data_IF_703085832286
#
_entry.id   IF_703085832286
#
_cell.length_a   1.000
_cell.length_b   1.000
_cell.length_c   1.000
_cell.angle_alpha   90.00
_cell.angle_beta   90.00
_cell.angle_gamma   90.00
#
_symmetry.space_group_name_H-M   'P 1'
#
loop_
_entity.id
_entity.type
_entity.pdbx_description
1 polymer ?
#
# COMPACT_ATOMS: atom_id res chain seq x y z
N UNK A 1 10.97 -8.34 42.94
CA UNK A 1 10.38 -9.10 41.76
C UNK A 1 11.38 -9.52 40.67
N UNK A 2 12.03 -10.45 40.19
CA UNK A 2 13.13 -11.22 39.94
C UNK A 2 12.76 -10.32 38.03
N UNK A 3 13.45 -9.54 37.83
CA UNK A 3 13.07 -9.15 36.28
C UNK A 3 14.43 -10.55 35.89
N UNK A 4 13.63 -10.95 34.89
CA UNK A 4 14.52 -12.27 34.29
C UNK A 4 15.22 -11.56 33.66
N UNK A 5 16.81 -11.69 33.32
CA UNK A 5 18.20 -11.02 33.35
C UNK A 5 18.12 -11.50 31.77
N UNK A 6 18.09 -10.87 30.50
CA UNK A 6 18.12 -11.22 29.39
C UNK A 6 18.09 -12.89 28.61
N UNK A 7 17.00 -12.66 28.53
CA UNK A 7 16.28 -14.24 27.63
C UNK A 7 15.92 -13.48 26.27
N UNK A 8 16.93 -14.26 25.25
CA UNK A 8 16.55 -14.32 23.68
C UNK A 8 15.95 -15.51 23.46
N UNK A 9 15.04 -15.11 22.42
CA UNK A 9 14.08 -16.28 21.95
C UNK A 9 15.63 -17.06 20.55
N UNK A 10 15.31 -18.31 20.53
CA UNK A 10 16.29 -19.08 19.78
C UNK A 10 15.64 -18.52 18.41
N UNK A 11 16.76 -18.23 17.43
CA UNK A 11 16.34 -18.01 16.24
C UNK A 11 15.75 -18.96 14.96
N UNK A 12 15.73 -20.03 15.46
CA UNK A 12 14.95 -21.31 15.17
C UNK A 12 13.47 -21.32 15.28
N UNK A 13 12.66 -20.41 16.11
CA UNK A 13 11.50 -20.36 16.34
C UNK A 13 10.94 -19.53 15.08
N UNK A 14 9.69 -20.33 15.30
CA UNK A 14 8.94 -20.19 13.93
C UNK A 14 7.24 -19.51 14.27
N UNK A 15 7.39 -19.75 16.05
CA UNK A 15 6.04 -19.79 16.14
C UNK A 15 6.02 -19.64 17.29
N UNK A 16 5.20 -18.85 18.03
CA UNK A 16 4.75 -18.53 19.26
C UNK A 16 3.12 -18.99 19.67
N UNK A 17 3.15 -19.69 20.66
CA UNK A 17 1.56 -20.26 21.09
C UNK A 17 1.01 -19.08 21.66
N UNK A 18 -0.31 -19.53 21.59
CA UNK A 18 -1.02 -18.46 22.48
C UNK A 18 -1.28 -18.79 23.87
N UNK A 19 -1.23 -17.33 24.82
CA UNK A 19 -1.17 -17.95 26.34
C UNK A 19 -2.33 -17.50 27.18
N UNK A 20 -3.15 -18.55 27.09
CA UNK A 20 -4.84 -18.11 27.66
C UNK A 20 -4.84 -17.39 29.06
N UNK A 21 -4.09 -17.53 30.06
CA UNK A 21 -4.13 -16.57 31.01
C UNK A 21 -3.14 -15.54 31.10
N UNK A 22 -2.63 -14.80 29.94
CA UNK A 22 -1.70 -13.72 30.02
C UNK A 22 -0.62 -14.34 30.70
N UNK A 23 0.79 -13.60 30.14
CA UNK A 23 2.03 -13.66 30.71
C UNK A 23 2.44 -12.87 32.04
N UNK A 24 2.90 -12.95 32.80
CA UNK A 24 3.46 -11.82 33.74
C UNK A 24 5.04 -11.44 34.04
N UNK A 25 5.18 -11.52 32.92
CA UNK A 25 7.16 -10.87 32.93
C UNK A 25 7.61 -11.37 31.67
N UNK A 26 7.27 -11.19 30.47
CA UNK A 26 8.13 -10.97 29.33
C UNK A 26 9.36 -10.14 29.55
N UNK A 27 10.54 -10.91 29.46
CA UNK A 27 12.12 -10.05 29.04
C UNK A 27 12.07 -9.24 28.07
N UNK A 28 12.32 -8.07 28.37
CA UNK A 28 12.54 -6.78 27.71
C UNK A 28 13.87 -7.30 26.42
N UNK A 29 14.34 -8.16 26.60
CA UNK A 29 15.58 -8.19 25.57
C UNK A 29 14.96 -9.49 24.40
N UNK A 30 13.48 -10.08 25.02
CA UNK A 30 12.90 -10.83 24.18
C UNK A 30 12.03 -10.20 22.74
N UNK A 31 11.79 -9.09 23.11
CA UNK A 31 11.23 -7.68 22.25
C UNK A 31 12.08 -7.28 21.67
N UNK A 32 13.58 -7.37 21.68
CA UNK A 32 14.02 -6.26 21.02
C UNK A 32 14.17 -7.09 19.89
N UNK A 33 14.76 -8.47 19.94
CA UNK A 33 15.67 -9.08 18.86
C UNK A 33 14.23 -10.88 18.91
N UNK A 34 13.47 -10.16 18.26
CA UNK A 34 12.18 -11.28 17.54
C UNK A 34 13.13 -12.29 16.51
N UNK A 35 12.64 -13.29 16.34
CA UNK A 35 13.74 -14.09 15.52
C UNK A 35 13.37 -13.95 14.12
N UNK A 36 14.07 -14.01 13.55
CA UNK A 36 13.22 -13.61 11.55
C UNK A 36 12.93 -14.43 11.11
N UNK A 37 12.96 -16.31 12.00
CA UNK A 37 12.65 -17.28 11.42
C UNK A 37 10.56 -17.34 11.84
N UNK A 38 10.20 -16.26 12.91
CA UNK A 38 8.95 -16.62 13.46
C UNK A 38 7.79 -15.99 12.15
N UNK A 39 6.94 -16.47 12.19
CA UNK A 39 6.09 -16.53 11.19
C UNK A 39 4.47 -16.25 12.26
N UNK A 40 4.40 -16.80 13.04
CA UNK A 40 3.21 -16.47 13.93
C UNK A 40 3.22 -16.10 15.47
N UNK A 41 2.59 -15.33 15.79
CA UNK A 41 2.67 -14.60 17.70
C UNK A 41 0.69 -14.66 17.84
N UNK A 42 0.87 -15.63 18.97
CA UNK A 42 -0.40 -16.08 19.62
C UNK A 42 -1.03 -15.17 20.20
N UNK A 43 -1.78 -15.32 20.50
CA UNK A 43 -2.84 -14.31 21.82
C UNK A 43 -2.16 -14.02 23.02
N UNK A 44 -1.97 -13.04 23.37
CA UNK A 44 -1.30 -12.67 24.81
C UNK A 44 0.29 -13.25 24.83
N UNK A 45 0.61 -13.77 23.62
CA UNK A 45 1.82 -13.69 23.66
C UNK A 45 3.58 -13.22 24.44
N UNK A 46 3.08 -11.67 23.96
CA UNK A 46 4.19 -10.92 24.59
C UNK A 46 3.27 -9.65 25.56
N UNK A 47 2.18 -10.23 26.23
CA UNK A 47 1.72 -9.15 26.86
C UNK A 47 2.17 -9.28 28.49
N UNK A 48 2.19 -7.96 29.14
CA UNK A 48 3.04 -8.06 29.95
C UNK A 48 2.62 -7.26 31.11
N UNK A 49 2.24 -7.58 32.37
CA UNK A 49 1.81 -6.41 33.22
C UNK A 49 3.25 -5.16 33.92
N UNK A 50 4.27 -5.21 33.25
CA UNK A 50 5.44 -4.35 33.57
C UNK A 50 5.38 -3.86 32.70
N UNK A 51 6.04 -2.54 32.59
CA UNK A 51 6.32 -1.51 32.27
C UNK A 51 8.02 -2.17 31.60
N UNK A 52 7.76 -2.63 30.00
CA UNK A 52 8.95 -2.63 29.44
C UNK A 52 9.04 -1.24 28.35
N UNK A 53 10.06 -0.32 28.76
CA UNK A 53 10.46 0.67 28.46
C UNK A 53 11.39 0.66 26.97
N UNK A 54 10.71 -0.39 26.26
CA UNK A 54 10.95 -0.06 24.60
C UNK A 54 10.65 0.99 23.76
N UNK A 55 11.31 1.73 23.32
CA UNK A 55 11.10 2.80 22.20
C UNK A 55 10.90 2.13 20.62
N UNK A 56 11.35 1.10 20.26
CA UNK A 56 10.91 0.61 19.26
C UNK A 56 10.30 -0.93 19.64
N UNK A 57 9.66 -1.09 18.58
CA UNK A 57 9.38 -2.61 18.49
C UNK A 57 8.90 -2.89 16.96
N UNK A 58 10.32 -3.88 16.22
CA UNK A 58 10.13 -4.03 15.19
C UNK A 58 9.71 -5.69 15.40
N UNK A 59 8.52 -6.30 14.15
CA UNK A 59 8.23 -7.23 14.10
C UNK A 59 8.85 -7.35 12.87
N UNK A 60 9.37 -9.09 12.68
CA UNK A 60 9.91 -9.49 11.66
C UNK A 60 8.98 -9.98 10.35
N UNK A 61 9.95 -9.52 9.56
CA UNK A 61 9.13 -9.47 7.92
C UNK A 61 9.15 -10.64 7.49
N UNK A 62 8.84 -11.86 8.48
CA UNK A 62 8.26 -12.98 8.03
C UNK A 62 6.78 -13.44 9.05
N UNK A 63 6.99 -12.81 9.74
CA UNK A 63 5.12 -12.83 10.48
C UNK A 63 4.27 -12.63 9.56
N UNK A 64 3.29 -13.35 9.82
CA UNK A 64 1.40 -13.35 8.74
C UNK A 64 0.60 -13.36 9.79
N UNK A 65 0.62 -13.63 11.07
CA UNK A 65 -0.04 -13.52 12.43
C UNK A 65 0.14 -12.86 13.33
N UNK A 66 -0.65 -12.17 14.07
CA UNK A 66 -0.68 -11.14 15.10
C UNK A 66 -1.72 -11.85 15.74
N UNK A 67 -1.49 -12.25 16.95
CA UNK A 67 -3.21 -12.86 17.54
C UNK A 67 -3.47 -11.32 18.66
N UNK A 68 -4.56 -11.96 19.44
CA UNK A 68 -5.14 -10.99 19.91
C UNK A 68 -4.44 -10.74 21.30
N UNK A 69 -4.45 -9.37 21.42
CA UNK A 69 -3.72 -9.01 22.42
C UNK A 69 -1.85 -9.37 22.82
N UNK A 70 -1.29 -9.79 21.98
CA UNK A 70 -0.16 -10.32 21.43
C UNK A 70 0.87 -9.70 21.97
N UNK A 71 0.74 -8.15 22.08
CA UNK A 71 1.53 -6.97 22.56
C UNK A 71 1.46 -6.13 23.29
N UNK A 72 0.38 -6.43 24.65
CA UNK A 72 -0.84 -5.59 25.62
C UNK A 72 -0.01 -5.61 26.49
N UNK A 73 -0.26 -4.28 26.87
CA UNK A 73 0.23 -3.18 27.97
C UNK A 73 2.14 -3.58 28.00
N UNK A 74 2.25 -3.53 27.02
CA UNK A 74 4.28 -3.74 26.99
C UNK A 74 4.91 -2.44 27.79
N UNK A 75 4.21 -1.13 27.47
CA UNK A 75 4.57 -0.09 27.87
C UNK A 75 3.78 1.09 28.68
N UNK A 76 2.69 0.21 28.73
CA UNK A 76 1.58 1.28 30.06
C UNK A 76 2.45 2.49 30.69
N UNK A 77 1.50 3.43 30.79
CA UNK A 77 2.28 4.28 31.41
C UNK A 77 3.34 5.23 31.76
N UNK A 78 4.27 4.62 30.49
CA UNK A 78 5.74 4.93 30.47
C UNK A 78 5.80 6.17 29.61
N UNK A 79 6.56 7.23 30.14
CA UNK A 79 6.68 8.66 29.16
C UNK A 79 7.67 8.51 28.22
N UNK A 80 7.82 7.75 27.83
CA UNK A 80 8.36 7.31 26.70
C UNK A 80 7.50 6.54 25.48
N UNK A 81 7.19 6.98 24.27
CA UNK A 81 6.18 6.69 23.24
C UNK A 81 6.97 5.32 22.76
N UNK A 82 6.53 4.28 22.58
CA UNK A 82 6.86 3.20 21.65
C UNK A 82 6.55 3.27 20.26
N UNK A 83 7.31 2.93 19.13
CA UNK A 83 7.66 2.73 17.51
C UNK A 83 7.37 1.79 17.14
N UNK A 84 6.47 1.35 16.44
CA UNK A 84 5.77 -0.09 15.95
C UNK A 84 5.82 -0.21 14.39
N UNK A 85 7.26 -1.14 14.09
CA UNK A 85 7.22 -1.27 12.52
C UNK A 85 6.60 -2.81 12.32
N UNK A 86 5.43 -2.71 11.40
CA UNK A 86 4.98 -3.88 10.94
C UNK A 86 5.37 -4.78 9.97
N UNK A 87 5.43 -5.95 9.65
CA UNK A 87 5.57 -6.76 8.58
C UNK A 87 5.27 -6.77 7.19
N UNK A 88 5.54 -6.45 5.94
CA UNK A 88 4.72 -6.10 4.90
C UNK A 88 4.09 -7.97 4.25
N UNK A 89 4.65 -8.58 4.82
CA UNK A 89 4.01 -10.02 4.61
C UNK A 89 2.86 -10.18 6.02
N UNK A 90 2.32 -10.05 6.73
CA UNK A 90 1.46 -9.42 7.44
C UNK A 90 0.49 -9.59 7.28
N UNK A 91 -0.31 -10.98 6.86
CA UNK A 91 -1.98 -11.78 6.45
C UNK A 91 -2.66 -10.94 7.51
N UNK A 92 -3.38 -11.09 8.58
CA UNK A 92 -3.41 -11.25 9.59
C UNK A 92 -2.89 -10.65 11.14
N UNK A 93 -4.19 -9.53 11.47
CA UNK A 93 -3.63 -9.07 12.87
C UNK A 93 -5.58 -9.04 13.31
N UNK A 94 -5.36 -9.75 15.06
CA UNK A 94 -6.46 -9.71 15.84
C UNK A 94 -6.77 -8.46 16.41
N UNK A 95 -7.64 -7.73 16.74
CA UNK A 95 -8.69 -7.09 17.90
C UNK A 95 -7.44 -7.10 18.94
N UNK A 96 -7.54 -5.31 19.33
CA UNK A 96 -6.51 -5.09 20.72
C UNK A 96 -4.93 -5.71 20.50
N UNK A 97 -4.29 -6.24 19.60
CA UNK A 97 -3.27 -6.52 19.39
C UNK A 97 -2.00 -6.17 19.93
N UNK A 98 -2.40 -4.94 19.97
CA UNK A 98 -1.56 -3.76 20.62
C UNK A 98 -2.28 -3.12 22.19
N UNK A 99 -3.25 -4.04 22.46
CA UNK A 99 -4.12 -3.01 23.58
C UNK A 99 -3.41 -2.12 24.79
N UNK A 100 -3.92 -1.18 25.16
CA UNK A 100 -3.38 -0.30 26.46
C UNK A 100 -1.92 -0.02 26.36
N UNK A 101 -0.79 0.07 25.20
CA UNK A 101 0.37 0.58 24.95
C UNK A 101 0.35 2.63 25.06
N UNK A 102 1.41 2.86 25.35
CA UNK A 102 2.03 4.08 24.80
C UNK A 102 2.82 4.05 23.59
N UNK A 103 1.90 4.17 22.41
CA UNK A 103 2.53 4.35 20.82
C UNK A 103 2.98 5.63 20.44
N UNK A 104 3.85 6.20 20.37
CA UNK A 104 4.45 7.12 19.19
C UNK A 104 3.64 6.76 17.83
N UNK A 105 4.13 5.99 16.96
CA UNK A 105 3.94 5.53 15.54
C UNK A 105 3.35 4.12 15.16
N UNK A 106 2.53 3.76 14.18
CA UNK A 106 2.81 2.36 13.66
C UNK A 106 3.09 3.05 12.41
N UNK A 107 4.01 1.94 11.87
CA UNK A 107 4.47 2.04 9.95
C UNK A 107 4.35 0.34 9.62
N UNK A 108 4.72 0.73 8.14
CA UNK A 108 4.84 -0.52 7.46
C UNK A 108 3.76 -1.62 7.81
N UNK A 109 2.75 -0.76 7.34
CA UNK A 109 1.03 -2.03 7.26
C UNK A 109 1.20 -2.21 5.94
N UNK A 110 0.75 -3.58 6.16
CA UNK A 110 0.78 -4.79 4.92
C UNK A 110 -0.25 -4.53 4.41
N UNK A 111 -0.47 -4.77 2.74
CA UNK A 111 -1.70 -4.17 1.35
C UNK A 111 -2.65 -5.62 1.87
N UNK A 112 -1.95 -6.51 2.81
CA UNK A 112 -3.09 -7.85 2.94
C UNK A 112 -3.94 -7.63 4.36
N UNK A 113 -3.62 -6.53 5.16
CA UNK A 113 -4.40 -5.81 6.04
C UNK A 113 -5.22 -4.72 5.53
N UNK A 114 -6.70 -5.08 4.97
CA UNK A 114 -7.52 -4.25 4.61
C UNK A 114 -8.52 -3.99 5.44
N UNK A 115 -9.31 -4.40 6.52
CA UNK A 115 -9.78 -4.34 7.59
C UNK A 115 -9.60 -3.46 8.90
N UNK A 116 -9.77 -3.01 9.55
CA UNK A 116 -9.15 -2.37 10.85
C UNK A 116 -10.52 -3.16 11.54
N UNK A 117 -9.85 -3.67 12.51
CA UNK A 117 -10.67 -4.44 13.79
C UNK A 117 -10.12 -3.79 15.50
N UNK A 118 -9.93 -2.42 15.24
CA UNK A 118 -9.86 -1.90 16.77
C UNK A 118 -8.27 -2.66 17.29
N UNK A 119 -7.09 -2.34 16.75
CA UNK A 119 -5.75 -3.28 16.86
C UNK A 119 -5.28 -2.19 18.12
N UNK A 120 -5.38 -1.28 18.05
CA UNK A 120 -5.51 -0.25 19.50
C UNK A 120 -5.92 0.25 20.62
N UNK A 121 -6.73 -0.70 20.86
CA UNK A 121 -7.85 0.01 21.60
C UNK A 121 -7.11 0.04 23.02
N UNK A 122 -7.32 1.13 23.51
CA UNK A 122 -6.99 1.51 24.78
C UNK A 122 -5.03 2.44 24.73
N UNK A 123 -4.44 2.39 24.00
CA UNK A 123 -3.61 2.59 23.18
C UNK A 123 -3.72 4.40 23.43
N UNK A 124 -2.74 5.06 24.02
CA UNK A 124 -2.24 6.65 24.38
C UNK A 124 -1.15 6.95 22.83
N UNK A 125 -1.87 7.71 21.86
CA UNK A 125 -1.27 8.46 20.69
C UNK A 125 -1.72 9.82 20.46
N UNK A 126 -0.77 10.40 20.17
CA UNK A 126 -0.68 12.30 20.09
C UNK A 126 -1.83 12.23 18.28
N UNK A 127 -1.29 11.09 17.94
CA UNK A 127 -2.52 11.11 16.41
C UNK A 127 -2.36 9.32 15.81
N UNK A 128 -3.38 9.21 14.74
CA UNK A 128 -3.53 7.94 14.45
C UNK A 128 -3.63 8.25 13.17
N UNK A 129 -3.13 7.63 12.00
CA UNK A 129 -3.31 7.94 10.11
C UNK A 129 -3.26 6.56 10.09
N UNK A 130 -4.74 6.08 10.01
CA UNK A 130 -5.01 4.71 8.72
C UNK A 130 -4.60 4.60 7.24
N UNK A 131 -3.16 3.69 7.29
CA UNK A 131 -3.14 3.66 5.78
C UNK A 131 -3.95 3.94 4.97
N UNK A 132 -3.56 4.10 3.68
CA UNK A 132 -5.29 3.84 2.52
C UNK A 132 -5.25 1.82 2.05
N UNK A 133 -4.31 1.33 3.02
CA UNK A 133 -4.81 -0.05 2.80
C UNK A 133 -5.92 -0.50 3.38
N UNK A 134 -6.33 0.14 4.52
CA UNK A 134 -7.33 0.15 5.38
C UNK A 134 -8.80 0.32 4.68
N UNK A 135 -9.35 -1.07 3.97
CA UNK A 135 -10.59 -0.44 3.00
C UNK A 135 -11.78 -0.39 4.35
N UNK A 136 -12.08 -0.84 4.91
CA UNK A 136 -13.17 -1.28 5.88
C UNK A 136 -12.72 -0.93 7.67
N UNK A 137 -13.54 -0.34 8.22
CA UNK A 137 -13.42 0.02 9.82
C UNK A 137 -14.32 -0.66 10.07
N UNK A 138 -14.39 -1.66 10.90
CA UNK A 138 -15.40 -2.30 11.87
C UNK A 138 -15.51 -1.78 13.19
N UNK A 139 -14.55 -1.45 13.91
CA UNK A 139 -14.76 -0.92 15.69
C UNK A 139 -13.55 0.02 15.42
N UNK A 140 -13.76 1.22 16.25
CA UNK A 140 -12.75 2.43 16.45
C UNK A 140 -13.47 3.02 17.90
N UNK A 141 -12.39 2.43 18.98
CA UNK A 141 -12.95 2.53 20.13
C UNK A 141 -12.18 3.27 21.27
N UNK A 142 -10.56 4.03 20.43
CA UNK A 142 -9.64 4.93 20.52
C UNK A 142 -10.07 6.35 21.97
N UNK A 143 -10.63 6.07 22.36
CA UNK A 143 -10.66 7.50 23.90
C UNK A 143 -9.37 8.44 23.72
N UNK A 144 -8.24 7.70 23.89
CA UNK A 144 -7.44 7.83 23.91
C UNK A 144 -6.26 8.63 22.98
N UNK A 145 -6.52 8.56 21.65
CA UNK A 145 -6.22 9.50 20.42
C UNK A 145 -7.24 10.23 20.22
N UNK A 146 -6.50 11.64 20.81
CA UNK A 146 -7.16 12.71 20.02
C UNK A 146 -7.29 13.20 18.84
N UNK A 147 -6.76 12.21 17.71
CA UNK A 147 -6.47 12.91 16.20
C UNK A 147 -6.49 11.14 15.33
N UNK A 148 -7.47 11.30 14.51
CA UNK A 148 -7.65 9.72 14.05
C UNK A 148 -8.02 10.42 12.71
N UNK A 149 -6.95 9.95 11.87
CA UNK A 149 -7.01 10.78 10.28
C UNK A 149 -7.32 9.40 9.56
N UNK A 150 -8.65 9.52 8.78
CA UNK A 150 -9.32 8.13 8.03
C UNK A 150 -8.81 8.56 6.01
N UNK A 151 -8.03 7.78 5.34
CA UNK A 151 -8.30 8.37 4.32
C UNK A 151 -8.90 7.19 3.42
N UNK A 152 -9.63 7.66 2.75
CA UNK A 152 -10.42 6.64 1.73
C UNK A 152 -10.85 5.41 2.27
N UNK A 153 -11.64 5.14 3.43
CA UNK A 153 -11.69 4.39 4.73
C UNK A 153 -13.47 4.28 4.36
N UNK A 154 -14.09 3.05 3.98
CA UNK A 154 -15.25 2.75 4.46
C UNK A 154 -15.62 2.39 5.89
N UNK A 155 -16.46 2.76 6.38
CA UNK A 155 -16.72 2.82 7.56
C UNK A 155 -17.60 1.79 7.77
N UNK A 156 -18.01 0.46 8.21
CA UNK A 156 -18.51 -0.46 7.93
C UNK A 156 -19.39 -0.98 9.39
N UNK A 157 -19.48 -0.42 10.42
CA UNK A 157 -19.91 -0.53 12.03
C UNK A 157 -19.15 0.48 12.16
N UNK A 158 -20.12 0.97 13.77
CA UNK A 158 -20.16 2.63 14.17
C UNK A 158 -19.29 2.49 14.89
N UNK A 159 -18.78 3.92 15.19
CA UNK A 159 -17.89 4.35 16.05
C UNK A 159 -18.28 4.57 17.56
N UNK A 160 -17.78 3.45 18.90
CA UNK A 160 -17.81 3.03 19.87
C UNK A 160 -16.89 4.00 20.79
N UNK A 161 -17.29 5.12 21.50
CA UNK A 161 -16.41 5.83 22.34
C UNK A 161 -16.92 5.59 23.94
N UNK A 162 -16.26 5.54 24.58
CA UNK A 162 -15.98 4.98 25.86
C UNK A 162 -15.21 6.18 26.25
N UNK A 163 -16.24 7.40 26.83
CA UNK A 163 -15.68 8.75 26.92
C UNK A 163 -15.96 9.67 26.33
N UNK A 164 -16.32 11.33 26.48
CA UNK A 164 -17.22 11.78 25.49
C UNK A 164 -16.13 12.64 24.43
N UNK A 165 -16.32 12.84 23.30
CA UNK A 165 -16.07 13.81 22.44
C UNK A 165 -16.97 14.70 21.86
N UNK A 166 -16.80 15.87 22.70
CA UNK A 166 -16.89 17.08 22.47
C UNK A 166 -16.24 18.54 21.57
N UNK A 167 -17.21 19.01 20.57
CA UNK A 167 -16.68 19.26 19.99
C UNK A 167 -17.22 21.23 19.95
N UNK A 168 -16.74 22.56 19.82
CA UNK A 168 -16.62 23.50 20.44
C UNK A 168 -15.91 24.41 19.11
N UNK A 169 -16.59 25.28 19.32
CA UNK A 169 -16.39 26.51 18.09
C UNK A 169 -15.15 27.18 19.01
N UNK A 170 -14.75 27.73 17.76
CA UNK A 170 -12.91 28.61 17.93
C UNK A 170 -12.78 28.90 19.56
N UNK A 171 -13.66 29.61 19.96
CA UNK A 171 -13.29 30.37 21.16
C UNK A 171 -13.31 29.58 22.79
N UNK A 172 -13.39 28.22 23.29
CA UNK A 172 -13.63 27.78 23.87
C UNK A 172 -12.27 26.60 23.99
N UNK A 173 -11.02 26.77 24.08
CA UNK A 173 -9.87 25.43 24.23
C UNK A 173 -10.02 25.45 25.91
N UNK A 174 -10.30 24.23 26.42
CA UNK A 174 -10.20 23.33 27.66
C UNK A 174 -9.18 22.65 27.20
N UNK A 175 -7.92 22.09 28.23
CA UNK A 175 -7.11 20.95 27.96
C UNK A 175 -7.74 19.78 28.20
N UNK A 176 -7.70 19.08 27.47
CA UNK A 176 -8.07 17.44 28.04
C UNK A 176 -9.15 16.19 26.55
N UNK A 177 -9.68 16.95 25.70
CA UNK A 177 -10.71 16.11 24.90
C UNK A 177 -10.38 16.23 23.51
N UNK A 178 -10.81 14.85 23.01
CA UNK A 178 -10.33 14.24 22.14
C UNK A 178 -10.76 14.67 20.23
N UNK A 179 -10.17 14.86 19.06
CA UNK A 179 -10.97 15.26 18.16
C UNK A 179 -10.68 14.47 16.49
N UNK A 180 -12.01 14.30 16.34
CA UNK A 180 -11.94 13.34 15.06
C UNK A 180 -12.03 14.18 13.90
N UNK A 181 -11.35 14.15 12.58
CA UNK A 181 -11.27 14.67 11.77
C UNK A 181 -11.00 13.94 10.43
N UNK A 182 -12.30 14.17 9.52
CA UNK A 182 -12.58 13.02 8.48
C UNK A 182 -12.68 13.88 6.86
N UNK A 183 -11.30 14.43 6.32
CA UNK A 183 -11.36 15.32 5.51
C UNK A 183 -11.84 14.28 4.07
N UNK A 184 -11.34 13.05 4.05
CA UNK A 184 -11.24 12.18 2.81
C UNK A 184 -11.99 10.66 2.88
N UNK A 185 -13.64 11.08 3.94
CA UNK A 185 -13.81 9.32 3.37
C UNK A 185 -14.93 9.87 2.20
N UNK A 186 -15.21 8.19 1.68
CA UNK A 186 -15.68 8.39 0.60
C UNK A 186 -17.04 8.07 0.76
N UNK A 187 -17.59 7.63 1.95
CA UNK A 187 -18.86 7.08 2.36
C UNK A 187 -19.37 6.49 3.58
N UNK A 188 -20.14 7.28 4.07
CA UNK A 188 -20.74 6.39 5.87
C UNK A 188 -22.54 5.82 5.29
N UNK A 189 -22.07 4.53 6.16
CA UNK A 189 -23.32 3.91 5.41
C UNK A 189 -24.78 3.56 6.68
N UNK A 190 -25.58 3.34 6.36
CA UNK A 190 -27.34 3.10 7.13
C UNK A 190 -26.97 2.75 8.87
N UNK A 191 -26.14 1.64 8.78
CA UNK A 191 -25.98 1.01 10.10
C UNK A 191 -24.86 1.66 11.26
N UNK A 192 -24.47 3.10 10.70
CA UNK A 192 -23.44 3.52 11.62
C UNK A 192 -23.89 4.01 13.19
N UNK A 193 -23.70 3.62 14.25
CA UNK A 193 -23.98 3.67 15.52
C UNK A 193 -23.09 4.79 15.95
N UNK A 194 -23.34 6.20 16.41
CA UNK A 194 -22.16 6.74 17.00
C UNK A 194 -22.91 6.99 18.59
N UNK A 195 -21.98 6.26 19.58
CA UNK A 195 -22.16 6.17 20.59
C UNK A 195 -21.23 6.42 21.87
N UNK A 196 -21.72 7.49 22.61
CA UNK A 196 -20.82 8.07 23.70
C UNK A 196 -21.50 9.22 24.40
N UNK A 197 -21.52 9.58 25.66
CA UNK A 197 -21.78 10.38 26.57
C UNK A 197 -21.20 11.69 26.20
N UNK A 198 -21.77 12.98 25.15
CA UNK A 198 -20.89 13.86 24.54
C UNK A 198 -21.24 14.16 23.41
N UNK A 199 -21.60 15.76 23.40
CA UNK A 199 -22.42 16.45 22.60
C UNK A 199 -21.48 16.29 20.79
N UNK A 200 -21.48 15.83 19.79
CA UNK A 200 -20.58 14.88 18.97
C UNK A 200 -21.14 16.35 17.71
N UNK A 201 -20.18 16.60 16.87
CA UNK A 201 -20.23 17.13 15.46
C UNK A 201 -19.65 16.44 14.45
N UNK A 202 -20.12 15.97 13.30
CA UNK A 202 -19.07 15.21 12.40
C UNK A 202 -19.40 16.19 11.42
N UNK A 203 -17.75 16.35 10.50
CA UNK A 203 -17.39 17.26 9.81
C UNK A 203 -17.03 16.07 8.29
N UNK A 204 -17.61 16.79 7.37
CA UNK A 204 -17.49 15.98 6.42
C UNK A 204 -17.10 17.23 4.85
N UNK A 205 -16.29 16.83 4.24
CA UNK A 205 -16.47 17.74 3.03
C UNK A 205 -17.32 17.27 2.13
N UNK A 206 -18.10 17.96 1.42
CA UNK A 206 -18.65 17.74 0.26
C UNK A 206 -19.64 16.31 -0.17
N UNK A 207 -19.85 15.88 1.05
CA UNK A 207 -21.23 15.30 1.24
C UNK A 207 -23.12 15.03 1.33
N UNK A 208 -23.81 14.44 1.06
CA UNK A 208 -24.88 14.15 1.30
C UNK A 208 -24.84 13.11 2.54
N UNK A 209 -25.18 13.46 3.39
CA UNK A 209 -24.72 12.69 4.79
C UNK A 209 -26.40 12.10 5.28
N UNK A 210 -26.50 10.85 4.71
CA UNK A 210 -27.91 9.71 4.93
C UNK A 210 -27.22 9.21 6.19
N UNK A 211 -28.01 9.98 7.12
CA UNK A 211 -27.83 9.02 9.19
C UNK A 211 -29.68 8.00 8.83
N UNK A 212 -29.49 6.87 8.59
CA UNK A 212 -31.03 6.37 8.86
C UNK A 212 -31.07 5.80 10.35
N UNK A 213 -32.30 6.49 10.36
CA UNK A 213 -32.79 5.89 12.09
C UNK A 213 -33.41 4.24 11.67
N UNK A 214 -32.80 3.58 12.48
CA UNK A 214 -32.99 2.01 12.54
C UNK A 214 -32.95 2.25 14.49
N UNK A 215 -34.33 2.47 14.63
CA UNK A 215 -34.74 2.73 16.13
C UNK A 215 -34.54 1.49 16.93
N UNK A 216 -33.40 1.95 17.96
CA UNK A 216 -33.95 1.21 19.01
C UNK A 216 -33.00 2.06 20.53
N UNK A 217 -34.34 2.23 21.18
CA UNK A 217 -34.44 3.08 22.45
C UNK A 217 -32.84 3.22 23.42
N UNK A 218 -32.28 3.49 24.38
CA UNK A 218 -32.98 4.42 25.07
C UNK A 218 -32.01 6.02 25.04
N UNK A 219 -32.09 6.88 25.56
CA UNK A 219 -31.54 8.43 25.79
C UNK A 219 -30.09 8.71 25.00
N UNK A 220 -30.17 9.42 24.17
CA UNK A 220 -29.75 10.42 22.97
C UNK A 220 -30.09 11.57 23.25
N UNK A 221 -29.42 12.99 23.68
CA UNK A 221 -29.45 14.37 24.11
C UNK A 221 -29.84 14.95 22.49
N UNK A 222 -30.52 15.73 22.66
CA UNK A 222 -30.92 16.47 21.63
C UNK A 222 -30.47 18.02 20.86
N UNK A 223 -28.89 17.32 21.05
CA UNK A 223 -27.69 18.49 20.65
C UNK A 223 -27.22 17.56 19.59
N UNK A 224 -26.75 17.01 18.63
CA UNK A 224 -26.36 16.66 16.93
C UNK A 224 -26.71 17.38 16.03
N UNK A 225 -25.65 18.94 16.07
CA UNK A 225 -25.73 19.60 14.91
C UNK A 225 -24.49 19.10 14.19
N UNK A 226 -25.33 19.04 12.82
CA UNK A 226 -24.06 18.68 11.45
C UNK A 226 -23.93 20.10 10.93
N UNK A 227 -22.43 20.54 10.91
CA UNK A 227 -22.27 21.48 10.91
C UNK A 227 -20.95 21.32 9.56
N UNK A 228 -21.61 22.11 8.15
CA UNK A 228 -20.93 22.11 7.05
C UNK A 228 -19.60 23.18 7.40
N UNK A 229 -18.76 22.88 7.26
CA UNK A 229 -17.12 23.90 6.90
C UNK A 229 -16.87 23.95 6.13
N UNK A 230 -16.34 24.87 5.99
CA UNK A 230 -15.66 25.90 4.79
C UNK A 230 -14.09 25.74 4.74
N UNK A 231 -13.56 25.46 3.61
CA UNK A 231 -12.03 25.18 3.61
C UNK A 231 -10.98 26.64 4.37
N UNK A 232 -11.60 28.04 4.08
CA UNK A 232 -11.45 29.32 5.30
C UNK A 232 -11.58 28.53 6.56
N UNK A 233 -12.20 27.57 7.15
CA UNK A 233 -12.03 27.77 8.73
C UNK A 233 -10.98 26.78 9.44
N UNK A 234 -9.93 26.11 8.17
CA UNK A 234 -8.87 25.45 8.31
C UNK A 234 -7.42 26.38 8.80
N UNK A 235 -7.69 27.86 8.17
CA UNK A 235 -6.71 28.81 8.49
C UNK A 235 -6.46 29.19 10.17
N UNK A 236 -4.96 29.06 10.19
CA UNK A 236 -4.61 28.91 11.46
C UNK A 236 -3.93 27.66 12.20
N UNK A 237 -4.51 26.42 12.17
CA UNK A 237 -4.26 25.19 12.57
C UNK A 237 -2.78 24.91 12.62
N UNK A 238 -1.85 24.54 13.51
CA UNK A 238 -0.77 23.64 13.06
C UNK A 238 -1.17 22.85 11.60
N UNK A 239 -0.77 22.96 10.77
CA UNK A 239 -0.09 22.46 9.42
C UNK A 239 -0.38 20.53 9.78
N UNK A 240 -0.58 19.85 9.51
CA UNK A 240 -0.47 18.00 9.76
C UNK A 240 0.79 18.02 9.51
N UNK A 241 1.72 16.92 10.01
CA UNK A 241 2.74 16.73 8.68
C UNK A 241 2.31 16.35 7.39
N UNK A 242 2.76 16.83 6.33
CA UNK A 242 2.00 16.14 5.11
C UNK A 242 2.54 15.51 4.57
N UNK A 243 1.69 14.18 4.88
CA UNK A 243 2.09 12.89 4.79
C UNK A 243 1.17 11.94 3.68
N UNK A 244 0.44 12.81 2.88
CA UNK A 244 -0.02 12.68 1.31
C UNK A 244 1.26 13.24 0.76
N UNK A 245 1.91 12.30 0.40
CA UNK A 245 2.81 12.26 -0.97
C UNK A 245 1.89 12.78 -2.49
N UNK A 246 2.61 14.32 -2.66
CA UNK A 246 1.91 15.19 -4.16
C UNK A 246 1.07 13.88 -4.84
N UNK A 247 0.63 14.37 -5.77
CA UNK A 247 0.24 13.34 -6.96
C UNK A 247 1.02 14.02 -8.16
N UNK A 248 1.63 12.49 -8.70
CA UNK A 248 2.38 13.00 -9.93
C UNK A 248 1.25 13.49 -11.09
N UNK A 249 2.12 15.32 -10.91
CA UNK A 249 1.19 15.60 -12.37
C UNK A 249 -0.69 15.87 -11.90
N UNK A 250 -1.59 15.68 -13.06
CA UNK A 250 -2.49 15.70 -12.87
C UNK A 250 -2.98 13.91 -12.24
N UNK A 251 -2.22 13.03 -12.21
CA UNK A 251 -2.92 11.89 -12.03
C UNK A 251 -2.99 11.36 -10.36
N UNK A 252 -4.28 11.28 -10.10
CA UNK A 252 -4.85 10.95 -8.89
C UNK A 252 -4.87 9.65 -8.26
N UNK A 253 -3.96 8.91 -9.24
CA UNK A 253 -3.57 7.46 -8.48
C UNK A 253 -2.27 7.10 -8.82
N UNK A 254 -1.25 8.15 -8.89
CA UNK A 254 0.11 8.33 -8.73
C UNK A 254 0.42 9.13 -7.77
N UNK A 255 1.05 8.72 -6.49
CA UNK A 255 1.40 9.71 -5.37
C UNK A 255 3.10 9.37 -5.44
N UNK A 256 3.70 10.41 -5.11
CA UNK A 256 5.41 10.94 -5.44
C UNK A 256 6.48 9.65 -4.17
N UNK A 257 5.08 8.89 -3.41
CA UNK A 257 5.67 7.73 -2.68
C UNK A 257 5.50 6.60 -3.06
N UNK A 258 5.09 6.33 -4.17
CA UNK A 258 5.21 5.28 -4.75
C UNK A 258 6.18 4.77 -5.74
N UNK A 259 6.72 3.40 -6.02
CA UNK A 259 7.69 2.88 -5.92
C UNK A 259 8.18 3.06 -7.47
N UNK A 260 6.90 3.46 -8.58
CA UNK A 260 6.93 4.18 -9.34
C UNK A 260 6.60 5.13 -10.12
N UNK A 261 6.69 6.38 -9.04
CA UNK A 261 6.24 7.07 -9.06
C UNK A 261 6.82 8.20 -9.87
N UNK A 262 8.70 8.35 -9.20
CA UNK A 262 9.69 9.00 -10.67
C UNK A 262 9.43 8.35 -12.09
N UNK A 263 9.38 7.37 -12.19
CA UNK A 263 9.18 6.15 -13.15
C UNK A 263 7.67 6.96 -14.22
N UNK A 264 6.84 6.57 -13.72
CA UNK A 264 5.52 7.78 -14.19
C UNK A 264 5.51 8.94 -14.96
N UNK A 265 6.34 9.99 -13.79
CA UNK A 265 6.57 11.48 -14.44
C UNK A 265 7.46 10.91 -14.79
N UNK A 266 8.96 10.41 -15.37
CA UNK A 266 9.39 10.26 -16.88
C UNK A 266 8.73 9.97 -17.83
N UNK A 267 8.20 8.88 -18.11
CA UNK A 267 7.61 8.62 -19.35
C UNK A 267 6.52 9.18 -19.91
N UNK A 268 5.31 10.34 -19.05
CA UNK A 268 4.82 11.51 -19.12
C UNK A 268 5.32 12.32 -19.58
N UNK A 269 6.81 12.48 -19.03
CA UNK A 269 7.36 13.92 -19.51
C UNK A 269 7.85 14.23 -20.85
N UNK A 270 8.74 12.55 -20.90
CA UNK A 270 8.82 12.42 -22.05
C UNK A 270 8.14 11.99 -23.20
N UNK A 271 6.61 11.89 -23.24
CA UNK A 271 5.48 12.06 -24.16
C UNK A 271 5.29 10.12 -24.42
N UNK A 272 6.08 9.55 -23.72
CA UNK A 272 6.03 7.91 -24.30
C UNK A 272 4.72 7.47 -23.72
N UNK A 273 4.18 7.70 -22.29
CA UNK A 273 3.08 7.15 -22.02
C UNK A 273 2.06 8.48 -21.79
N UNK A 274 0.31 8.01 -21.78
CA UNK A 274 -0.36 9.07 -21.59
C UNK A 274 -1.32 8.36 -20.29
N UNK A 275 -2.11 8.73 -19.61
CA UNK A 275 -3.06 8.53 -18.94
C UNK A 275 -3.99 7.69 -19.78
N UNK A 276 -4.92 7.05 -18.84
CA UNK A 276 -5.93 6.62 -19.54
C UNK A 276 -6.98 7.22 -19.34
N UNK A 277 -6.87 8.40 -18.36
CA UNK A 277 -7.65 9.66 -18.98
C UNK A 277 -6.66 11.30 -18.44
N UNK A 278 -7.71 11.88 -18.51
CA UNK A 278 -6.71 13.75 -18.10
C UNK A 278 -6.63 13.56 -16.20
N UNK A 279 -6.81 12.21 -15.84
CA UNK A 279 -6.83 12.51 -14.23
C UNK A 279 -6.31 10.77 -13.00
N UNK A 280 -6.37 10.06 -14.32
CA UNK A 280 -5.63 8.82 -13.83
C UNK A 280 -4.37 8.02 -15.04
N UNK A 281 -3.76 7.40 -14.43
CA UNK A 281 -2.67 6.59 -15.37
C UNK A 281 -2.97 5.27 -15.40
N UNK A 282 -3.70 4.41 -14.30
CA UNK A 282 -4.06 3.30 -14.05
C UNK A 282 -2.88 2.14 -13.80
N UNK A 283 -1.93 2.61 -12.85
CA UNK A 283 -0.77 1.97 -12.87
C UNK A 283 -0.76 0.39 -12.78
N UNK A 284 -1.97 -0.21 -11.99
CA UNK A 284 -1.98 -1.60 -11.90
C UNK A 284 -2.53 -2.45 -13.13
N UNK A 285 -3.59 -1.33 -14.49
CA UNK A 285 -3.86 -2.32 -15.62
C UNK A 285 -2.64 -2.88 -16.19
N UNK A 286 -2.74 -4.32 -17.02
CA UNK A 286 -1.90 -4.40 -17.83
C UNK A 286 -1.70 -3.64 -19.40
N UNK A 287 -0.44 -3.74 -19.49
CA UNK A 287 -0.02 -2.91 -20.56
C UNK A 287 -0.61 -4.20 -22.02
N UNK A 288 -0.73 -4.01 -22.87
CA UNK A 288 -1.13 -4.20 -24.38
C UNK A 288 0.27 -4.26 -25.20
N UNK A 289 0.31 -5.23 -26.24
CA UNK A 289 1.63 -5.42 -27.57
C UNK A 289 1.34 -3.93 -27.74
N UNK A 290 0.11 -3.86 -28.88
CA UNK A 290 0.27 -2.15 -29.50
C UNK A 290 1.10 -1.39 -28.65
N UNK A 291 0.35 -1.24 -27.01
CA UNK A 291 0.85 -0.58 -26.17
C UNK A 291 2.32 0.36 -26.19
N UNK A 292 2.78 -1.25 -25.52
CA UNK A 292 4.27 -1.39 -25.76
C UNK A 292 5.17 -0.90 -26.84
N UNK A 293 4.41 -1.38 -27.80
CA UNK A 293 5.33 -0.92 -29.43
C UNK A 293 5.51 0.40 -29.94
N UNK A 294 3.58 0.90 -29.43
CA UNK A 294 3.82 2.83 -29.61
C UNK A 294 4.50 3.22 -28.84
N UNK A 295 4.94 3.06 -27.74
CA UNK A 295 5.71 3.69 -26.35
C UNK A 295 7.39 3.29 -27.05
N UNK A 296 7.67 2.39 -27.86
CA UNK A 296 9.13 2.32 -28.10
C UNK A 296 9.35 3.26 -29.35
N UNK A 297 7.98 3.22 -30.26
CA UNK A 297 7.90 3.95 -31.45
C UNK A 297 7.99 5.30 -30.81
N UNK A 298 7.44 5.78 -30.10
CA UNK A 298 7.73 7.10 -29.49
C UNK A 298 9.07 7.88 -28.87
N UNK A 299 9.46 6.63 -28.42
CA UNK A 299 11.09 6.48 -27.79
C UNK A 299 12.01 6.93 -28.82
N UNK A 300 11.57 6.17 -29.74
CA UNK A 300 12.60 6.06 -31.58
C UNK A 300 12.37 8.12 -32.30
N UNK A 301 11.45 8.66 -31.35
CA UNK A 301 11.42 9.71 -32.15
C UNK A 301 9.97 9.56 -33.70
N UNK A 302 9.39 8.72 -33.18
CA UNK A 302 8.07 8.51 -34.19
C UNK A 302 8.35 7.90 -35.55
N UNK A 303 9.63 7.76 -36.06
CA UNK A 303 9.80 7.33 -37.76
C UNK A 303 9.14 6.85 -38.61
N UNK A 304 8.83 7.40 -39.63
CA UNK A 304 7.97 6.84 -40.58
C UNK A 304 7.97 5.33 -40.80
N UNK A 305 6.59 5.35 -41.19
CA UNK A 305 6.70 3.33 -41.53
C UNK A 305 5.15 3.28 -42.59
N UNK A 306 5.99 2.48 -43.38
CA UNK A 306 4.68 1.98 -43.95
C UNK A 306 3.57 1.19 -43.13
N UNK A 307 1.95 0.78 -44.34
CA UNK A 307 1.27 -0.19 -43.60
C UNK A 307 1.71 -1.38 -43.09
N UNK A 308 1.54 -1.80 -41.81
CA UNK A 308 1.46 -2.79 -41.62
C UNK A 308 1.07 -3.91 -42.27
N UNK A 309 2.13 -5.16 -42.17
CA UNK A 309 2.05 -6.42 -42.88
C UNK A 309 0.57 -7.62 -42.30
N UNK A 310 0.24 -7.18 -40.99
CA UNK A 310 -0.45 -8.08 -40.53
C UNK A 310 -2.23 -7.47 -40.09
N UNK A 311 -3.12 -8.29 -40.84
CA UNK A 311 -4.41 -8.24 -41.22
C UNK A 311 -5.56 -7.58 -40.09
N UNK A 312 -4.96 -8.00 -38.91
CA UNK A 312 -5.62 -7.24 -37.45
C UNK A 312 -4.80 -6.03 -36.94
N UNK A 313 -4.27 -6.13 -37.93
CA UNK A 313 -3.47 -3.87 -37.84
C UNK A 313 -4.39 -3.31 -38.43
N UNK A 314 -5.41 -2.31 -38.63
CA UNK A 314 -6.05 -1.46 -38.93
C UNK A 314 -5.22 -0.39 -39.80
N UNK A 315 -4.92 0.35 -40.94
CA UNK A 315 -4.19 1.24 -41.44
C UNK A 315 -4.52 2.51 -40.89
N UNK A 316 -5.80 2.65 -40.04
CA UNK A 316 -6.23 3.83 -39.04
C UNK A 316 -6.00 3.46 -37.49
N UNK A 317 -5.67 2.71 -37.22
CA UNK A 317 -5.50 2.14 -35.62
C UNK A 317 -4.23 2.75 -35.23
N UNK A 318 -4.78 3.56 -34.31
CA UNK A 318 -3.27 4.11 -33.10
C UNK A 318 -1.85 3.80 -33.34
N UNK A 319 -1.84 2.28 -33.30
CA UNK A 319 -0.37 1.85 -33.04
C UNK A 319 -0.08 1.04 -34.23
N UNK A 320 -0.98 1.14 -35.30
CA UNK A 320 -0.35 0.91 -36.69
C UNK A 320 0.77 1.06 -37.40
N UNK A 321 1.47 2.52 -37.24
CA UNK A 321 2.26 2.87 -37.95
C UNK A 321 3.90 2.25 -36.55
N UNK A 322 3.39 2.22 -35.61
CA UNK A 322 4.48 1.48 -34.54
C UNK A 322 4.93 -0.23 -35.04
N UNK A 323 3.22 -0.84 -35.26
CA UNK A 323 3.02 -1.70 -35.16
C UNK A 323 4.38 -2.20 -36.55
N UNK A 324 4.21 -1.70 -37.69
CA UNK A 324 4.90 -1.79 -39.30
C UNK A 324 6.12 -1.39 -38.83
N UNK A 325 6.62 -0.27 -38.31
CA UNK A 325 8.04 0.19 -38.15
C UNK A 325 8.55 -0.86 -36.98
N UNK A 326 8.13 -1.21 -36.27
CA UNK A 326 8.60 -2.11 -35.21
C UNK A 326 8.89 -3.72 -35.93
N UNK A 327 8.16 -4.48 -36.57
CA UNK A 327 8.59 -5.05 -37.64
C UNK A 327 9.14 -5.26 -38.23
N UNK A 328 9.47 -4.45 -39.37
CA UNK A 328 10.24 -3.94 -40.20
C UNK A 328 11.82 -4.36 -39.77
N UNK A 329 11.93 -3.86 -38.66
CA UNK A 329 12.88 -3.51 -37.58
C UNK A 329 13.31 -4.17 -36.93
N UNK A 330 12.62 -6.20 -36.72
CA UNK A 330 12.56 -6.64 -35.96
C UNK A 330 12.40 -6.60 -34.57
N UNK A 331 11.94 -5.70 -33.94
CA UNK A 331 11.76 -5.57 -32.83
C UNK A 331 10.48 -6.25 -32.44
N UNK A 332 10.04 -6.81 -32.80
CA UNK A 332 8.54 -7.38 -32.65
C UNK A 332 8.10 -8.23 -33.81
N UNK A 333 7.53 -9.66 -33.52
CA UNK A 333 6.89 -10.48 -34.14
C UNK A 333 5.66 -10.70 -34.18
N UNK A 334 4.94 -11.02 -34.67
CA UNK A 334 3.80 -11.68 -34.76
C UNK A 334 3.57 -13.09 -34.51
N UNK A 335 2.39 -13.32 -34.11
CA UNK A 335 2.52 -14.90 -33.70
C UNK A 335 2.65 -15.81 -34.82
N UNK A 336 2.16 -15.27 -35.79
CA UNK A 336 2.02 -15.83 -37.48
C UNK A 336 2.11 -14.57 -38.71
N UNK A 337 1.97 -15.22 -39.46
CA UNK A 337 2.54 -14.42 -40.83
C UNK A 337 1.24 -13.02 -40.82
N UNK A 338 0.32 -13.16 -40.88
CA UNK A 338 -0.82 -12.75 -40.00
C UNK A 338 -1.69 -12.03 -38.88
N UNK A 339 -0.69 -12.09 -38.33
CA UNK A 339 -1.59 -11.59 -36.74
C UNK A 339 -0.49 -11.32 -35.95
N UNK A 340 -0.55 -10.01 -35.29
CA UNK A 340 -0.08 -9.34 -34.73
C UNK A 340 -0.55 -9.39 -32.95
N UNK A 341 -1.61 -9.31 -32.67
CA UNK A 341 -2.69 -9.12 -31.47
C UNK A 341 -2.17 -8.20 -30.64
N UNK A 342 -3.01 -7.02 -31.23
CA UNK A 342 -2.35 -5.58 -30.17
C UNK A 342 -3.10 -5.63 -28.95
N UNK A 343 -4.37 -6.44 -28.85
CA UNK A 343 -4.75 -6.00 -27.80
C UNK A 343 -4.79 -6.89 -26.51
N UNK A 344 -3.58 -7.65 -27.12
CA UNK A 344 -3.39 -8.94 -25.92
C UNK A 344 -2.38 -8.21 -24.99
N UNK A 345 -2.58 -8.80 -23.82
CA UNK A 345 -1.51 -8.57 -22.53
C UNK A 345 -0.26 -9.09 -23.32
N UNK A 346 0.99 -8.29 -22.68
CA UNK A 346 2.61 -8.66 -23.07
C UNK A 346 2.46 -9.08 -21.62
N UNK A 347 2.90 -10.73 -21.80
CA UNK A 347 3.57 -11.14 -20.39
C UNK A 347 5.34 -10.76 -20.53
N UNK A 348 5.53 -10.64 -18.82
CA UNK A 348 7.04 -10.69 -18.86
C UNK A 348 7.99 -10.79 -19.24
N UNK A 349 8.18 -12.21 -19.89
CA UNK A 349 8.99 -12.80 -20.57
C UNK A 349 8.99 -12.33 -22.27
N UNK A 350 7.58 -11.76 -23.24
CA UNK A 350 7.67 -10.67 -24.39
C UNK A 350 7.84 -9.77 -24.06
N UNK A 351 7.53 -9.35 -22.96
CA UNK A 351 8.69 -7.98 -22.75
C UNK A 351 9.77 -7.47 -22.50
N UNK A 352 10.69 -8.63 -22.23
CA UNK A 352 11.93 -9.07 -21.89
C UNK A 352 12.69 -9.33 -23.35
N UNK A 353 12.20 -10.07 -24.48
CA UNK A 353 12.33 -10.44 -25.70
C UNK A 353 12.50 -8.79 -25.92
N UNK A 354 11.55 -8.06 -26.42
CA UNK A 354 11.13 -6.87 -27.27
C UNK A 354 12.29 -5.82 -26.79
N UNK A 355 11.93 -5.78 -25.17
CA UNK A 355 13.43 -4.82 -24.83
C UNK A 355 14.48 -5.16 -25.30
N UNK A 356 14.97 -6.46 -25.41
CA UNK A 356 16.34 -6.87 -25.87
C UNK A 356 16.65 -6.76 -27.07
N UNK A 357 15.50 -6.77 -28.35
CA UNK A 357 15.38 -6.93 -29.59
C UNK A 357 15.73 -5.55 -30.04
N UNK A 358 14.98 -4.53 -29.36
CA UNK A 358 15.25 -3.36 -29.44
C UNK A 358 16.32 -2.51 -28.90
N UNK A 359 17.03 -2.49 -27.78
CA UNK A 359 18.34 -2.58 -27.32
C UNK A 359 19.29 -2.89 -28.55
N UNK A 360 19.39 -3.91 -29.28
CA UNK A 360 20.41 -4.76 -30.74
C UNK A 360 19.98 -3.51 -31.60
N UNK A 361 19.02 -3.28 -31.57
CA UNK A 361 18.21 -1.97 -32.93
C UNK A 361 18.93 -0.75 -32.86
N UNK A 362 19.18 -0.69 -31.34
CA UNK A 362 19.28 0.58 -30.72
C UNK A 362 21.47 0.51 -31.00
N UNK A 363 21.71 -0.62 -31.33
CA UNK A 363 23.03 -0.63 -31.41
C UNK A 363 23.72 -0.53 -30.07
N UNK A 364 22.94 -1.20 -28.84
CA UNK A 364 23.64 -1.65 -27.57
C UNK A 364 24.15 -2.88 -27.85
N UNK A 365 24.64 -2.87 -26.87
CA UNK A 365 25.95 -4.33 -25.76
C UNK A 365 24.29 -5.38 -25.34
N UNK A 366 23.93 -6.57 -26.55
CA UNK A 366 23.11 -7.44 -25.67
C UNK A 366 23.81 -8.43 -25.30
N UNK A 367 24.57 -8.47 -25.36
CA UNK A 367 25.94 -9.90 -24.81
C UNK A 367 25.45 -10.05 -23.64
N UNK A 368 24.96 -8.94 -22.42
CA UNK A 368 25.28 -9.83 -21.14
C UNK A 368 23.84 -10.23 -20.33
N UNK A 369 24.37 -11.21 -19.51
CA UNK A 369 23.35 -12.18 -19.08
C UNK A 369 23.27 -12.11 -17.45
N UNK A 370 21.99 -12.11 -16.99
CA UNK A 370 22.07 -12.11 -15.27
C UNK A 370 21.72 -13.87 -15.22
N UNK A 371 22.20 -14.02 -13.87
CA UNK A 371 21.63 -15.26 -13.46
C UNK A 371 20.35 -15.34 -13.01
N UNK A 372 19.74 -16.27 -13.84
CA UNK A 372 18.18 -17.07 -13.72
C UNK A 372 17.66 -17.62 -12.09
N UNK A 373 18.89 -18.56 -11.96
CA UNK A 373 18.77 -19.40 -10.54
C UNK A 373 18.36 -19.13 -9.58
N UNK A 374 18.42 -17.55 -9.38
CA UNK A 374 17.81 -16.74 -7.87
C UNK A 374 16.25 -16.68 -8.01
N UNK A 375 15.68 -17.22 -9.62
CA UNK A 375 14.12 -17.68 -9.11
C UNK A 375 13.55 -18.75 -9.42
N UNK A 376 12.95 -18.78 -8.81
CA UNK A 376 12.10 -20.32 -8.72
C UNK A 376 11.49 -20.86 -9.31
N UNK A 377 10.73 -20.18 -10.28
CA UNK A 377 9.50 -20.19 -11.43
C UNK A 377 10.31 -19.90 -12.84
N UNK A 378 11.90 -20.19 -12.78
CA UNK A 378 12.33 -20.15 -14.17
C UNK A 378 12.07 -21.23 -15.48
N UNK A 379 11.05 -22.35 -14.65
CA UNK A 379 10.87 -23.47 -15.29
C UNK A 379 9.11 -23.42 -16.41
N UNK A 380 8.96 -21.99 -16.05
CA UNK A 380 7.68 -21.24 -16.81
C UNK A 380 8.43 -20.47 -18.05
N UNK A 381 9.56 -20.07 -17.94
CA UNK A 381 9.99 -19.74 -18.83
C UNK A 381 9.97 -20.28 -20.22
N UNK A 382 9.33 -20.09 -21.43
CA UNK A 382 9.46 -20.41 -22.48
C UNK A 382 11.32 -20.33 -23.35
N UNK A 383 11.07 -21.86 -24.14
CA UNK A 383 12.48 -21.57 -24.42
C UNK A 383 13.17 -21.01 -25.50
N UNK A 384 12.68 -19.99 -26.02
CA UNK A 384 12.23 -18.65 -26.63
C UNK A 384 12.67 -16.99 -25.64
N UNK A 385 12.60 -17.17 -24.58
CA UNK A 385 12.46 -16.28 -23.65
C UNK A 385 13.88 -16.17 -22.72
N UNK A 386 14.72 -16.99 -22.95
CA UNK A 386 15.07 -17.24 -21.96
C UNK A 386 16.40 -16.30 -21.58
N UNK A 387 16.90 -16.05 -23.16
CA UNK A 387 18.08 -15.55 -23.39
C UNK A 387 17.75 -13.74 -23.52
N UNK A 388 16.39 -13.47 -23.76
CA UNK A 388 15.46 -11.85 -23.69
C UNK A 388 15.47 -11.73 -22.53
N UNK A 389 15.09 -12.81 -21.00
CA UNK A 389 14.61 -12.51 -19.52
C UNK A 389 16.14 -12.65 -18.77
N UNK A 390 17.33 -13.21 -19.46
CA UNK A 390 18.49 -13.30 -18.74
C UNK A 390 19.49 -12.01 -19.03
N UNK A 391 18.84 -11.51 -20.03
CA UNK A 391 19.61 -10.40 -20.77
C UNK A 391 18.88 -9.13 -19.85
N UNK A 392 18.05 -9.16 -19.80
CA UNK A 392 17.16 -8.30 -18.92
C UNK A 392 17.27 -7.70 -17.72
N UNK A 393 17.33 -9.35 -16.70
CA UNK A 393 18.44 -9.51 -15.37
C UNK A 393 19.18 -8.83 -15.68
N UNK A 394 20.33 -9.57 -16.37
CA UNK A 394 21.69 -8.82 -16.33
C UNK A 394 21.66 -7.46 -16.84
N UNK A 395 20.85 -6.96 -17.47
CA UNK A 395 20.91 -5.74 -17.57
C UNK A 395 19.90 -4.95 -16.27
N UNK A 396 20.11 -5.22 -15.39
CA UNK A 396 19.05 -4.73 -14.36
C UNK A 396 18.00 -4.21 -14.45
N UNK A 397 17.16 -4.64 -15.66
CA UNK A 397 15.86 -4.00 -16.53
C UNK A 397 14.47 -4.25 -15.37
N UNK A 398 14.64 -5.85 -15.37
CA UNK A 398 13.94 -6.93 -14.94
C UNK A 398 14.92 -7.29 -13.47
N UNK A 399 13.75 -6.91 -12.15
CA UNK A 399 14.68 -7.93 -10.83
C UNK A 399 13.41 -8.25 -10.09
N UNK A 400 12.80 -9.06 -10.82
CA UNK A 400 11.73 -10.40 -10.34
C UNK A 400 10.62 -9.20 -9.47
N UNK A 401 9.80 -10.39 -8.87
CA UNK A 401 8.15 -9.07 -7.90
C UNK A 401 8.53 -9.37 -6.88
N UNK A 402 9.63 -9.72 -6.08
CA UNK A 402 9.81 -10.04 -4.82
C UNK A 402 10.26 -11.64 -4.84
N UNK A 403 10.69 -12.23 -3.38
CA UNK A 403 10.70 -13.77 -2.94
C UNK A 403 11.26 -14.77 -4.01
N UNK A 404 11.95 -13.68 -5.04
CA UNK A 404 12.60 -14.92 -5.53
C UNK A 404 11.57 -15.45 -7.27
N UNK A 405 11.13 -14.48 -7.59
CA UNK A 405 9.91 -14.68 -8.44
C UNK A 405 10.08 -13.86 -9.12
N UNK A 406 10.03 -14.41 -10.72
CA UNK A 406 10.39 -13.95 -11.91
C UNK A 406 8.51 -13.31 -12.66
N UNK A 407 7.62 -14.46 -12.32
CA UNK A 407 6.63 -14.59 -13.09
C UNK A 407 6.53 -14.45 -14.58
N UNK A 408 7.28 -15.08 -15.29
CA UNK A 408 7.29 -14.65 -16.66
C UNK A 408 6.20 -15.06 -17.63
N UNK A 409 4.88 -15.50 -17.81
CA UNK A 409 3.76 -15.26 -18.29
C UNK A 409 2.92 -14.59 -17.86
N UNK A 410 3.18 -14.12 -16.25
CA UNK A 410 2.02 -12.79 -15.85
C UNK A 410 2.60 -11.81 -16.58
N UNK A 411 0.84 -11.20 -16.48
CA UNK A 411 0.54 -9.78 -17.37
C UNK A 411 2.14 -8.42 -16.95
N UNK A 412 2.31 -7.90 -17.45
CA UNK A 412 2.94 -6.59 -17.42
C UNK A 412 2.27 -5.99 -17.08
N UNK A 413 2.48 -4.71 -15.65
CA UNK A 413 1.82 -3.97 -15.78
C UNK A 413 2.28 -2.40 -16.37
N UNK A 414 0.90 -1.54 -16.25
CA UNK A 414 1.92 0.28 -17.06
C UNK A 414 2.83 0.32 -16.16
N UNK A 415 2.37 0.43 -14.25
CA UNK A 415 3.80 0.77 -13.66
C UNK A 415 5.10 0.00 -14.03
N UNK A 416 5.04 -1.19 -13.97
CA UNK A 416 5.98 -1.46 -14.56
C UNK A 416 6.72 -1.87 -15.63
N UNK A 417 6.40 -1.51 -16.83
CA UNK A 417 6.40 -0.87 -17.97
C UNK A 417 7.65 0.15 -18.28
N UNK A 418 6.73 1.56 -16.93
CA UNK A 418 7.55 2.59 -16.96
C UNK A 418 8.43 2.64 -16.16
N UNK A 419 8.54 1.57 -15.67
CA UNK A 419 9.55 1.29 -14.64
C UNK A 419 10.94 0.89 -15.35
N UNK A 420 10.95 0.14 -16.29
CA UNK A 420 11.58 -0.54 -16.87
C UNK A 420 11.99 0.17 -18.15
N UNK A 421 11.02 0.99 -18.72
CA UNK A 421 11.48 1.94 -19.91
C UNK A 421 12.00 3.04 -19.06
N UNK A 422 11.80 3.56 -17.96
CA UNK A 422 12.93 4.56 -17.79
C UNK A 422 14.70 4.15 -17.44
N UNK A 423 14.42 2.91 -16.76
CA UNK A 423 16.04 1.53 -16.61
C UNK A 423 16.45 1.68 -17.45
N UNK A 424 15.66 1.59 -18.93
CA UNK A 424 16.24 1.38 -20.26
C UNK A 424 17.02 2.70 -21.34
N UNK A 425 15.60 3.66 -20.97
CA UNK A 425 16.29 4.77 -21.75
C UNK A 425 17.44 5.76 -20.83
N UNK A 426 17.82 5.50 -19.64
CA UNK A 426 18.41 6.13 -18.56
C UNK A 426 20.09 5.39 -18.74
N UNK A 427 20.04 3.89 -19.58
CA UNK A 427 21.44 3.53 -20.39
C UNK A 427 21.76 3.87 -21.41
#
# INVERSE_FOLDING_TARGET
MYELDDFTLPESVTYIDDVPNGHRGVPKSALRDLPDALTYIGMNAFESDYQIDIGYLEIPNSVKYIGQKAFAHINTGSSQKMDVRLPDSLEYMDWAAFTNNNIGQITNWSAAITTWEDFLYGCQMDALTLPDTILNVHSLTSSAIPIINLNRVKVVEGFYGYGGVDILSYDAIQPGSGTILMPNAERVFPNTHIGGAGAGVVAIPNMDVYVPFNGVDEGFDEHLKVVIFDESMLEGLPSAPSSVAPMVGSFTDVRTNNWFAGAVEYVVNNGLFSGVSDTSFAPNDPVTRGMLVTVLWRAAGEPSASASAFADVPADAWYAKAVAWANVNGIVQGYDASTFAPDDRITREQLAAIFQRYAGFKGMETSGRGDLSQFGDTGALSNWAQEGVSWAVGAGLISGKGDGVLDPQGATTRAEAAVILQRFLEK
#
